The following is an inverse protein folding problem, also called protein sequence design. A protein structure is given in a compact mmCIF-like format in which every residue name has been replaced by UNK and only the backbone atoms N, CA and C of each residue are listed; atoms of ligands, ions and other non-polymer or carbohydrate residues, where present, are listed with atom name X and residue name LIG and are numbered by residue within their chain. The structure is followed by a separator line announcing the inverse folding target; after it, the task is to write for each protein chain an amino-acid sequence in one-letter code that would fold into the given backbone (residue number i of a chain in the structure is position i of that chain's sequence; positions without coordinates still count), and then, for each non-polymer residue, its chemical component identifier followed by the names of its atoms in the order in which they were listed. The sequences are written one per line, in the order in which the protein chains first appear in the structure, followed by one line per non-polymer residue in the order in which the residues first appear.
data_IF_415391418342
#
_entry.id   IF_415391418342
#
_cell.length_a   1.000
_cell.length_b   1.000
_cell.length_c   1.000
_cell.angle_alpha   90.00
_cell.angle_beta   90.00
_cell.angle_gamma   90.00
#
_symmetry.space_group_name_H-M   'P 1'
#
loop_
_entity.id
_entity.type
_entity.pdbx_description
1 polymer ?
#
# COMPACT_ATOMS: atom_id res chain seq x y z
N UNK A 1 -15.33 -15.85 -7.12
CA UNK A 1 -15.42 -14.89 -6.05
C UNK A 1 -14.98 -16.00 -4.68
N UNK A 2 -13.67 -15.67 -4.47
CA UNK A 2 -13.02 -16.11 -3.99
C UNK A 2 -14.10 -15.73 -1.73
N UNK A 3 -14.23 -16.55 -1.03
CA UNK A 3 -14.84 -15.96 -0.07
C UNK A 3 -13.65 -16.37 1.24
N UNK A 4 -12.99 -15.15 1.54
CA UNK A 4 -11.92 -14.63 2.21
C UNK A 4 -11.63 -15.18 3.53
N UNK A 5 -12.79 -14.51 4.24
CA UNK A 5 -13.41 -14.52 5.50
C UNK A 5 -13.54 -16.74 5.71
N UNK A 6 -13.81 -17.17 4.47
CA UNK A 6 -13.46 -18.83 4.38
C UNK A 6 -12.57 -19.48 4.98
N UNK A 7 -11.57 -18.44 4.24
CA UNK A 7 -10.44 -18.93 4.02
C UNK A 7 -9.05 -18.52 5.32
N UNK A 8 -9.61 -17.58 5.59
CA UNK A 8 -8.89 -17.71 6.74
C UNK A 8 -9.32 -17.86 8.61
N UNK A 9 -10.86 -18.58 8.45
CA UNK A 9 -11.59 -19.32 9.32
C UNK A 9 -11.33 -18.38 10.98
N UNK A 10 -11.09 -19.11 11.51
CA UNK A 10 -10.94 -17.70 12.96
C UNK A 10 -10.46 -16.85 13.61
N UNK A 11 -9.20 -16.92 12.76
CA UNK A 11 -8.54 -15.50 12.64
C UNK A 11 -8.72 -14.24 12.17
N UNK A 12 -9.84 -14.37 10.86
CA UNK A 12 -10.20 -13.99 9.98
C UNK A 12 -10.54 -12.38 10.66
N UNK A 13 -11.05 -12.37 11.60
CA UNK A 13 -11.42 -11.02 12.06
C UNK A 13 -10.04 -10.41 12.32
N UNK A 14 -8.93 -11.12 13.49
CA UNK A 14 -7.85 -10.45 14.04
C UNK A 14 -6.93 -9.91 12.74
N UNK A 15 -6.64 -10.67 11.63
CA UNK A 15 -6.19 -10.16 10.43
C UNK A 15 -6.58 -9.15 9.41
N UNK A 16 -8.53 -9.18 9.10
CA UNK A 16 -8.90 -8.52 8.38
C UNK A 16 -9.07 -7.10 9.28
N UNK A 17 -9.11 -6.77 10.31
CA UNK A 17 -9.41 -6.00 11.19
C UNK A 17 -8.55 -5.03 12.39
N UNK A 18 -6.79 -5.82 11.98
CA UNK A 18 -6.25 -5.12 12.65
C UNK A 18 -5.05 -3.83 11.68
N UNK A 19 -5.47 -2.98 12.84
CA UNK A 19 -4.82 -1.74 13.00
C UNK A 19 -3.19 -1.54 13.47
N UNK A 20 -2.43 -1.51 12.78
CA UNK A 20 -0.80 -0.66 13.16
C UNK A 20 -1.07 0.51 13.93
N UNK A 21 -0.93 0.73 15.04
CA UNK A 21 -1.04 1.80 15.98
C UNK A 21 0.48 1.94 16.43
N UNK A 22 1.60 1.15 16.20
CA UNK A 22 2.68 1.42 16.60
C UNK A 22 3.30 2.76 16.06
N UNK A 23 2.96 3.18 15.06
CA UNK A 23 3.88 3.84 14.04
C UNK A 23 2.80 5.26 13.64
N UNK A 24 2.76 6.28 13.69
CA UNK A 24 2.22 7.54 13.77
C UNK A 24 2.04 7.53 12.45
N UNK A 25 1.18 7.59 12.10
CA UNK A 25 0.86 7.97 10.33
C UNK A 25 1.73 9.48 9.47
N UNK A 26 1.52 10.50 10.65
CA UNK A 26 2.40 11.78 10.51
C UNK A 26 3.94 11.34 10.04
N UNK A 27 4.62 10.34 10.53
CA UNK A 27 5.90 9.82 10.61
C UNK A 27 6.43 8.78 9.33
N UNK A 28 5.40 9.01 8.45
CA UNK A 28 5.29 7.65 7.63
C UNK A 28 5.85 8.72 6.34
N UNK A 29 6.69 8.97 5.40
CA UNK A 29 7.34 9.47 4.43
C UNK A 29 6.39 8.67 3.04
N UNK A 30 5.70 9.47 2.90
CA UNK A 30 4.97 9.65 1.32
C UNK A 30 5.73 9.64 0.32
N UNK A 31 5.79 8.55 -0.50
CA UNK A 31 6.30 8.43 -1.38
C UNK A 31 5.77 9.81 -2.43
N UNK A 32 7.20 10.70 -2.62
CA UNK A 32 6.92 11.79 -3.61
C UNK A 32 6.79 11.24 -4.81
N UNK A 33 6.28 12.18 -6.14
CA UNK A 33 6.21 11.75 -7.36
C UNK A 33 7.16 11.24 -8.14
N UNK A 34 8.60 11.61 -7.40
CA UNK A 34 9.95 11.16 -8.31
C UNK A 34 10.19 9.69 -8.18
N UNK A 35 9.75 9.27 -7.20
CA UNK A 35 10.17 8.18 -6.33
C UNK A 35 10.81 6.67 -6.93
N UNK A 36 10.33 6.89 -7.88
CA UNK A 36 10.96 5.74 -9.14
C UNK A 36 12.16 6.25 -9.67
N UNK A 37 12.40 7.39 -10.12
CA UNK A 37 13.86 8.10 -10.56
C UNK A 37 14.62 7.44 -9.31
N UNK A 38 14.27 8.13 -8.20
CA UNK A 38 15.37 8.21 -7.22
C UNK A 38 15.46 7.12 -6.73
N UNK A 39 14.83 5.79 -6.31
CA UNK A 39 14.78 4.80 -5.60
C UNK A 39 14.84 3.57 -6.48
N UNK A 40 14.33 3.45 -7.50
CA UNK A 40 13.90 2.02 -8.36
C UNK A 40 14.62 2.15 -9.45
N UNK A 41 15.58 3.01 -9.95
CA UNK A 41 15.78 3.36 -11.42
C UNK A 41 17.29 2.06 -11.00
N UNK A 42 18.29 1.77 -9.84
CA UNK A 42 19.29 0.61 -9.96
C UNK A 42 18.21 -0.50 -9.53
N UNK A 43 16.78 -0.96 -9.00
CA UNK A 43 16.16 -2.22 -9.13
C UNK A 43 16.64 -2.87 -10.18
N UNK A 44 16.61 -4.35 -10.27
CA UNK A 44 16.52 -4.98 -11.58
C UNK A 44 14.96 -5.50 -11.53
N UNK A 45 13.78 -4.45 -11.95
CA UNK A 45 12.50 -4.49 -12.33
C UNK A 45 12.63 -4.37 -14.07
N UNK A 46 11.69 -4.99 -14.64
CA UNK A 46 11.63 -4.32 -16.10
C UNK A 46 10.39 -3.55 -16.28
N UNK A 47 10.75 -2.48 -16.81
CA UNK A 47 10.17 -1.28 -17.13
C UNK A 47 8.36 -1.34 -17.27
N UNK A 48 7.80 -2.31 -17.37
CA UNK A 48 6.48 -2.09 -17.02
C UNK A 48 5.99 -2.62 -16.36
N UNK A 49 6.73 -3.23 -14.81
CA UNK A 49 6.39 -3.06 -13.71
C UNK A 49 6.64 -1.71 -12.92
N UNK A 50 7.52 -0.93 -13.46
CA UNK A 50 8.27 0.14 -13.04
C UNK A 50 7.06 1.39 -13.09
N UNK A 51 6.68 1.05 -14.86
CA UNK A 51 5.05 2.07 -14.66
C UNK A 51 4.08 1.73 -14.04
N UNK A 52 3.88 0.58 -13.95
CA UNK A 52 2.89 -0.17 -13.06
C UNK A 52 2.81 0.47 -11.42
N UNK A 53 4.06 0.31 -11.09
CA UNK A 53 4.68 1.02 -9.71
C UNK A 53 4.01 2.60 -9.64
N UNK A 54 4.76 3.00 -10.77
CA UNK A 54 4.21 4.63 -11.20
C UNK A 54 2.64 5.12 -10.91
N UNK A 55 2.25 4.31 -11.58
CA UNK A 55 0.63 4.63 -11.48
C UNK A 55 0.32 4.52 -10.73
N UNK A 56 0.21 3.08 -10.05
CA UNK A 56 -0.46 3.06 -8.33
C UNK A 56 -0.09 4.32 -6.91
N UNK A 57 0.88 4.36 -7.58
CA UNK A 57 1.68 5.58 -6.53
C UNK A 57 1.36 7.25 -6.72
N UNK A 58 0.89 7.54 -8.02
CA UNK A 58 0.72 8.65 -8.68
C UNK A 58 -0.49 8.92 -8.68
N UNK A 59 -1.57 7.40 -8.11
CA UNK A 59 -3.29 8.32 -7.68
C UNK A 59 -3.01 8.91 -6.81
N UNK A 60 -3.74 10.34 -6.52
CA UNK A 60 -4.04 10.84 -6.07
C UNK A 60 -4.77 10.24 -4.54
N UNK A 61 -3.58 10.00 -3.36
CA UNK A 61 -4.33 9.42 -2.18
C UNK A 61 -5.97 9.91 -2.12
N UNK A 62 -6.14 9.73 -1.93
CA UNK A 62 -8.20 10.19 -1.98
C UNK A 62 -7.72 10.36 -0.47
N UNK A 63 -7.70 11.36 -0.24
CA UNK A 63 -7.42 11.77 1.60
C UNK A 63 -9.03 10.48 2.27
N UNK A 64 -8.47 9.93 2.52
CA UNK A 64 -9.21 8.48 3.61
C UNK A 64 -9.49 9.51 4.79
N UNK A 65 -10.05 10.96 4.50
CA UNK A 65 -10.75 11.34 5.78
C UNK A 65 -11.69 10.57 5.85
N UNK A 66 -11.81 9.93 7.42
CA UNK A 66 -12.82 9.50 8.07
C UNK A 66 -13.11 8.02 7.56
N UNK A 67 -12.30 7.45 8.46
CA UNK A 67 -12.40 6.10 9.39
C UNK A 67 -12.45 6.34 10.65
N UNK A 68 -14.02 6.83 11.11
CA UNK A 68 -14.15 6.72 12.46
C UNK A 68 -14.42 5.09 12.41
#
# INVERSE_FOLDING_TARGET
MTDIETLLGAEADNLLLHRCQTIAQEKLYLPCTDFIDRVMIDNNRPNPVLAHSQSKRNKPIKRYGAIR
#
